data_IF_912654604808
#
_entry.id   IF_912654604808
#
_cell.length_a   1.000
_cell.length_b   1.000
_cell.length_c   1.000
_cell.angle_alpha   90.00
_cell.angle_beta   90.00
_cell.angle_gamma   90.00
#
_symmetry.space_group_name_H-M   'P 1'
#
loop_
_entity.id
_entity.type
_entity.pdbx_description
1 polymer ?
#
# COMPACT_ATOMS: atom_id res chain seq x y z
N UNK A 1 20.25 -29.61 -29.30
CA UNK A 1 20.18 -28.30 -29.40
C UNK A 1 20.88 -28.01 -27.69
N UNK A 2 22.00 -27.44 -27.93
CA UNK A 2 22.86 -26.56 -26.76
C UNK A 2 22.07 -25.63 -25.64
N UNK A 3 21.58 -25.87 -24.80
CA UNK A 3 20.61 -25.03 -24.26
C UNK A 3 21.04 -23.74 -24.00
N UNK A 4 20.27 -23.17 -23.99
CA UNK A 4 19.98 -21.35 -24.04
C UNK A 4 21.09 -20.93 -22.50
N UNK A 5 21.28 -21.81 -21.30
CA UNK A 5 22.22 -22.28 -20.23
C UNK A 5 23.50 -22.17 -20.33
N UNK A 6 23.42 -23.20 -21.55
CA UNK A 6 25.36 -23.20 -22.31
C UNK A 6 25.49 -22.13 -23.08
N UNK A 7 24.65 -21.67 -23.98
CA UNK A 7 24.94 -20.56 -24.68
C UNK A 7 25.51 -19.38 -23.89
N UNK A 8 24.89 -19.25 -22.92
CA UNK A 8 24.95 -17.72 -22.43
C UNK A 8 25.93 -17.92 -20.88
N UNK A 9 26.34 -18.89 -20.49
CA UNK A 9 27.64 -19.62 -20.12
C UNK A 9 28.72 -19.46 -20.72
N UNK A 10 28.60 -20.02 -22.25
CA UNK A 10 29.83 -19.62 -23.47
C UNK A 10 30.14 -18.20 -23.55
N UNK A 11 29.30 -17.67 -23.68
CA UNK A 11 29.28 -16.17 -23.84
C UNK A 11 30.25 -15.40 -22.61
N UNK A 12 29.72 -15.95 -21.78
CA UNK A 12 30.30 -15.18 -20.30
C UNK A 12 32.06 -15.43 -20.56
N UNK A 13 32.18 -17.03 -20.50
CA UNK A 13 33.43 -17.12 -20.61
C UNK A 13 34.40 -16.36 -21.80
N UNK A 14 33.68 -16.24 -23.04
CA UNK A 14 34.48 -15.54 -24.05
C UNK A 14 34.70 -13.94 -23.73
N UNK A 15 33.28 -13.10 -23.20
CA UNK A 15 33.42 -12.06 -22.29
C UNK A 15 35.06 -11.94 -21.93
N UNK A 16 34.95 -13.26 -20.71
CA UNK A 16 36.26 -12.69 -19.98
C UNK A 16 37.61 -12.84 -20.60
N UNK A 17 37.98 -13.86 -21.54
CA UNK A 17 38.75 -13.83 -22.31
C UNK A 17 39.21 -12.28 -23.37
N UNK A 18 37.97 -11.84 -23.88
CA UNK A 18 38.16 -10.48 -24.24
C UNK A 18 38.65 -9.70 -23.44
N UNK A 19 38.04 -9.18 -22.21
CA UNK A 19 38.46 -8.04 -21.63
C UNK A 19 39.96 -8.72 -20.56
N UNK A 20 40.60 -9.97 -20.64
CA UNK A 20 41.68 -10.19 -20.29
C UNK A 20 42.78 -10.42 -21.22
N UNK A 21 42.51 -10.19 -22.57
CA UNK A 21 43.46 -9.18 -23.91
C UNK A 21 43.89 -10.92 -24.04
N UNK A 22 44.37 -10.72 -25.29
CA UNK A 22 45.30 -11.85 -26.34
C UNK A 22 45.99 -11.19 -27.45
N UNK A 23 46.43 -12.47 -28.35
CA UNK A 23 47.24 -11.81 -29.28
C UNK A 23 45.86 -11.08 -30.51
N UNK A 24 46.50 -10.33 -31.48
CA UNK A 24 45.81 -9.87 -32.20
C UNK A 24 44.68 -10.74 -32.77
N UNK A 25 45.19 -11.86 -33.63
CA UNK A 25 45.04 -13.19 -34.00
C UNK A 25 43.44 -13.97 -33.29
N UNK A 26 43.97 -14.05 -31.42
CA UNK A 26 43.03 -14.27 -30.75
C UNK A 26 42.05 -14.24 -30.92
N UNK A 27 42.09 -12.20 -30.36
CA UNK A 27 41.18 -11.50 -30.01
C UNK A 27 39.79 -11.28 -31.50
N UNK A 28 40.30 -11.68 -33.01
CA UNK A 28 39.57 -11.64 -33.78
C UNK A 28 38.77 -13.08 -33.62
N UNK A 29 39.05 -14.06 -33.19
CA UNK A 29 38.74 -15.64 -33.28
C UNK A 29 37.33 -15.17 -32.21
N UNK A 30 37.76 -15.12 -30.84
CA UNK A 30 36.96 -14.70 -29.63
C UNK A 30 35.86 -13.51 -30.03
N UNK A 31 35.68 -12.19 -31.08
CA UNK A 31 35.03 -11.78 -31.49
C UNK A 31 34.24 -12.06 -32.42
N UNK A 32 34.59 -13.58 -33.36
CA UNK A 32 33.50 -13.73 -34.34
C UNK A 32 32.85 -15.04 -33.06
N UNK A 33 33.38 -15.87 -32.52
CA UNK A 33 32.59 -16.75 -31.68
C UNK A 33 31.94 -16.18 -30.77
N UNK A 34 31.77 -14.72 -30.20
CA UNK A 34 31.31 -13.69 -29.76
C UNK A 34 29.61 -13.42 -30.27
N UNK A 35 29.96 -12.82 -31.79
CA UNK A 35 29.11 -12.42 -32.64
C UNK A 35 28.18 -13.92 -32.42
N UNK A 36 28.82 -14.94 -33.53
CA UNK A 36 27.84 -16.27 -33.24
C UNK A 36 27.30 -16.51 -31.98
N UNK A 37 27.70 -16.77 -30.82
CA UNK A 37 26.83 -17.00 -29.83
C UNK A 37 25.32 -15.99 -29.74
N UNK A 38 25.97 -14.43 -29.63
CA UNK A 38 24.78 -13.91 -29.37
C UNK A 38 23.68 -13.48 -30.79
N UNK A 39 23.89 -14.10 -31.49
CA UNK A 39 22.76 -14.61 -32.94
C UNK A 39 22.03 -15.65 -32.31
N UNK A 40 22.62 -16.91 -31.74
CA UNK A 40 22.25 -18.16 -31.70
C UNK A 40 21.45 -17.81 -30.45
N UNK A 41 21.40 -17.19 -29.36
CA UNK A 41 20.87 -16.79 -28.61
C UNK A 41 19.67 -16.10 -28.70
N UNK A 42 19.73 -14.95 -29.45
CA UNK A 42 18.61 -14.14 -29.86
C UNK A 42 17.51 -15.28 -30.62
N UNK A 43 18.13 -16.39 -31.37
CA UNK A 43 17.35 -17.02 -32.05
C UNK A 43 16.48 -17.92 -31.27
N UNK A 44 17.13 -18.95 -30.20
CA UNK A 44 16.72 -19.65 -29.25
C UNK A 44 15.78 -18.72 -28.44
N UNK A 45 15.59 -17.32 -28.26
CA UNK A 45 14.50 -16.58 -27.67
C UNK A 45 13.66 -15.99 -28.21
N UNK A 46 13.73 -16.35 -29.81
CA UNK A 46 12.75 -16.05 -30.26
C UNK A 46 12.12 -17.01 -30.38
N UNK A 47 12.46 -18.54 -30.81
CA UNK A 47 11.94 -19.78 -30.57
C UNK A 47 11.14 -20.04 -29.73
N UNK A 48 11.67 -19.45 -28.24
CA UNK A 48 10.82 -19.75 -27.48
C UNK A 48 9.77 -19.30 -26.72
N UNK A 49 9.69 -17.95 -27.64
CA UNK A 49 8.70 -16.80 -27.62
C UNK A 49 7.74 -17.06 -28.43
N UNK A 50 8.05 -18.08 -29.44
CA UNK A 50 7.13 -18.61 -30.32
C UNK A 50 6.18 -19.87 -29.99
N UNK A 51 7.10 -20.52 -29.25
CA UNK A 51 6.57 -21.91 -28.50
C UNK A 51 5.76 -21.79 -27.57
N UNK A 52 5.94 -20.74 -26.89
CA UNK A 52 4.98 -20.34 -26.18
C UNK A 52 3.97 -19.35 -26.52
N UNK A 53 3.95 -19.01 -27.57
CA UNK A 53 2.36 -18.20 -28.45
C UNK A 53 1.87 -19.65 -29.01
N UNK A 54 2.40 -20.55 -29.55
CA UNK A 54 1.45 -22.00 -30.31
C UNK A 54 1.34 -23.13 -29.52
N UNK A 55 1.29 -22.57 -28.02
CA UNK A 55 0.62 -23.83 -27.32
C UNK A 55 -0.70 -22.98 -26.47
N UNK A 56 -1.03 -22.12 -26.77
CA UNK A 56 -2.83 -21.20 -26.35
C UNK A 56 -3.39 -21.95 -27.51
N UNK A 57 -3.95 -23.14 -27.39
CA UNK A 57 -5.44 -23.75 -27.39
C UNK A 57 -5.57 -22.01 -27.16
N UNK A 58 -7.31 -21.97 -27.66
CA UNK A 58 -8.20 -21.02 -27.23
C UNK A 58 -8.61 -21.42 -26.02
N UNK A 59 -8.14 -20.34 -24.92
CA UNK A 59 -8.82 -20.74 -23.53
C UNK A 59 -9.67 -19.85 -23.49
N UNK A 60 -11.16 -20.13 -23.37
CA UNK A 60 -12.19 -19.54 -23.02
C UNK A 60 -12.49 -18.54 -21.85
N UNK A 61 -11.34 -18.38 -21.12
CA UNK A 61 -10.97 -17.54 -19.54
C UNK A 61 -9.67 -16.30 -20.14
N UNK A 62 -9.94 -15.81 -20.55
CA UNK A 62 -9.07 -14.59 -20.73
C UNK A 62 -10.23 -13.60 -20.08
N UNK A 63 -9.64 -12.83 -18.76
CA UNK A 63 -11.06 -11.99 -18.43
C UNK A 63 -11.46 -10.80 -19.10
N UNK A 64 -12.58 -10.62 -19.62
CA UNK A 64 -12.78 -9.43 -20.93
C UNK A 64 -12.27 -7.99 -20.54
N UNK A 65 -11.30 -7.70 -19.52
CA UNK A 65 -10.71 -6.34 -19.44
C UNK A 65 -10.35 -5.25 -20.16
N UNK A 66 -10.61 -5.70 -21.70
CA UNK A 66 -10.24 -4.83 -22.72
C UNK A 66 -11.09 -4.72 -24.15
N UNK A 67 -12.58 -5.08 -23.66
CA UNK A 67 -13.55 -5.36 -24.99
C UNK A 67 -14.81 -3.66 -24.67
N UNK A 68 -14.95 -3.65 -23.43
CA UNK A 68 -15.94 -2.54 -23.09
C UNK A 68 -15.19 -1.23 -22.50
N UNK A 69 -15.55 0.05 -22.49
CA UNK A 69 -15.23 1.22 -21.40
C UNK A 69 -15.85 1.15 -20.11
N UNK A 70 -16.59 -0.75 -19.88
CA UNK A 70 -17.23 -0.34 -18.68
C UNK A 70 -16.36 0.28 -17.34
N UNK A 71 -17.48 0.75 -16.40
CA UNK A 71 -17.23 1.12 -15.11
C UNK A 71 -15.58 0.74 -14.87
N UNK A 72 -14.54 1.07 -14.24
CA UNK A 72 -13.01 0.97 -13.77
C UNK A 72 -13.30 0.39 -12.04
N UNK A 73 -14.70 0.59 -11.39
CA UNK A 73 -14.91 0.04 -10.13
C UNK A 73 -16.49 -1.33 -10.59
N UNK A 74 -16.10 -2.07 -9.78
CA UNK A 74 -17.33 -3.48 -9.33
C UNK A 74 -18.35 -3.03 -8.44
N UNK A 75 -19.54 -3.43 -8.69
CA UNK A 75 -20.20 -3.05 -6.98
C UNK A 75 -19.79 -4.43 -6.31
N UNK A 76 -18.88 -4.12 -5.49
CA UNK A 76 -19.14 -5.06 -4.54
C UNK A 76 -20.20 -4.76 -3.24
N UNK A 77 -21.41 -5.76 -3.11
CA UNK A 77 -22.16 -5.96 -1.96
C UNK A 77 -21.17 -6.39 -0.66
N UNK A 78 -20.91 -5.80 0.75
CA UNK A 78 -20.42 -6.55 0.91
C UNK A 78 -21.20 -7.34 2.43
N UNK A 79 -21.09 -8.62 1.88
CA UNK A 79 -22.08 -9.90 2.70
C UNK A 79 -22.13 -9.16 4.30
N UNK A 80 -21.14 -8.30 4.99
CA UNK A 80 -21.50 -8.53 6.29
C UNK A 80 -22.07 -6.99 7.12
N UNK A 81 -21.94 -5.88 6.23
CA UNK A 81 -21.93 -4.55 6.13
C UNK A 81 -23.69 -3.99 5.68
N UNK A 82 -24.08 -5.18 4.66
CA UNK A 82 -25.18 -4.85 3.32
C UNK A 82 -25.17 -3.45 2.35
N UNK A 83 -24.12 -3.03 2.73
CA UNK A 83 -23.45 -1.84 1.78
C UNK A 83 -23.24 -2.20 0.72
N UNK A 84 -23.62 -1.43 -0.52
CA UNK A 84 -23.10 -1.46 -1.49
C UNK A 84 -21.93 -1.01 -2.12
N UNK A 85 -20.24 -1.25 -1.86
CA UNK A 85 -19.34 -0.77 -2.59
C UNK A 85 -18.72 -0.71 -4.20
N UNK A 86 -18.43 0.03 -4.23
CA UNK A 86 -17.22 0.26 -5.58
C UNK A 86 -16.03 0.08 -5.38
N UNK A 87 -15.18 -1.26 -5.68
CA UNK A 87 -14.26 -1.96 -5.71
C UNK A 87 -13.53 -1.65 -7.20
N UNK A 88 -11.94 -1.31 -7.33
CA UNK A 88 -11.64 -1.25 -8.53
C UNK A 88 -12.00 -3.04 -9.51
N UNK A 89 -12.04 -2.90 -10.45
CA UNK A 89 -12.45 -4.36 -10.87
C UNK A 89 -10.89 -5.02 -10.91
N UNK A 90 -10.88 -6.53 -11.00
CA UNK A 90 -10.00 -6.63 -11.19
C UNK A 90 -8.19 -7.08 -12.03
N UNK A 91 -9.14 -5.94 -13.14
CA UNK A 91 -8.19 -5.49 -14.46
C UNK A 91 -7.58 -4.06 -13.94
N UNK A 92 -8.50 -3.15 -13.32
CA UNK A 92 -8.03 -2.22 -12.98
C UNK A 92 -7.47 -1.87 -11.39
N UNK A 93 -6.09 -1.00 -11.78
CA UNK A 93 -5.02 -0.67 -10.18
C UNK A 93 -5.73 1.03 -9.27
N UNK A 94 -5.87 1.79 -10.17
CA UNK A 94 -6.50 2.85 -10.27
C UNK A 94 -7.28 3.63 -10.43
N UNK A 95 -8.26 4.24 -9.69
CA UNK A 95 -8.98 5.15 -9.76
C UNK A 95 -9.13 6.57 -9.13
N UNK A 96 -7.90 7.43 -10.35
CA UNK A 96 -7.82 8.76 -9.38
C UNK A 96 -8.69 9.57 -9.96
N UNK A 97 -9.43 9.69 -10.51
CA UNK A 97 -10.44 10.59 -11.00
C UNK A 97 -12.18 10.29 -10.60
N UNK A 98 -12.28 9.15 -9.69
CA UNK A 98 -13.68 8.61 -9.20
C UNK A 98 -13.13 9.33 -7.63
N UNK A 99 -14.58 9.78 -7.45
CA UNK A 99 -14.84 10.56 -5.99
C UNK A 99 -13.89 10.49 -5.02
N UNK A 100 -13.51 9.34 -4.29
CA UNK A 100 -12.54 9.24 -3.24
C UNK A 100 -11.29 8.57 -3.72
N UNK A 101 -10.60 8.74 -5.36
CA UNK A 101 -9.43 9.00 -5.73
C UNK A 101 -8.52 7.67 -5.30
N UNK A 102 -8.49 6.15 -5.51
CA UNK A 102 -7.22 5.34 -4.98
C UNK A 102 -6.56 4.06 -5.63
N UNK A 103 -5.25 3.80 -5.35
CA UNK A 103 -4.66 2.77 -5.61
C UNK A 103 -4.67 1.48 -5.40
N UNK A 104 -4.51 0.58 -5.70
CA UNK A 104 -4.88 -0.71 -4.83
C UNK A 104 -3.46 -1.80 -5.89
N UNK A 105 -2.98 -2.17 -4.99
CA UNK A 105 -2.11 -3.63 -5.54
C UNK A 105 -2.77 -4.67 -4.53
N UNK A 106 -2.57 -6.10 -5.47
CA UNK A 106 -2.90 -7.35 -5.23
C UNK A 106 -1.22 -8.35 -5.08
N UNK A 107 -0.82 -8.15 -4.05
CA UNK A 107 -0.01 -8.68 -3.87
C UNK A 107 0.21 -10.60 -3.71
N UNK A 108 1.17 -10.76 -4.46
CA UNK A 108 1.52 -12.90 -4.80
C UNK A 108 1.37 -13.25 -3.00
N UNK A 109 1.54 -12.60 -2.18
CA UNK A 109 1.36 -13.13 -0.21
C UNK A 109 -0.07 -12.95 -0.23
N UNK A 110 -1.13 -12.89 -1.13
CA UNK A 110 -2.72 -12.73 -0.57
C UNK A 110 -3.14 -11.26 -0.18
N UNK A 111 -4.34 -11.14 -0.18
CA UNK A 111 -5.01 -9.37 0.35
C UNK A 111 -4.76 -8.46 -0.76
N UNK A 112 -4.95 -7.31 -0.13
CA UNK A 112 -5.23 -5.87 -0.97
C UNK A 112 -4.04 -4.94 -0.25
N UNK A 113 -3.34 -4.29 -1.11
CA UNK A 113 -2.51 -2.89 -0.37
C UNK A 113 -3.19 -1.76 -0.90
N UNK A 114 -3.77 -1.42 -0.15
CA UNK A 114 -4.65 -0.16 -0.61
C UNK A 114 -3.99 1.22 -0.14
N UNK A 115 -4.03 1.87 -1.46
CA UNK A 115 -3.56 3.60 -1.02
C UNK A 115 -4.93 4.39 -1.01
N UNK A 116 -5.69 4.86 -0.38
CA UNK A 116 -6.81 5.96 -0.32
C UNK A 116 -6.14 7.10 -0.70
N UNK A 117 -6.54 8.15 -1.72
CA UNK A 117 -6.44 9.53 -2.50
C UNK A 117 -4.96 9.97 -2.50
N UNK A 118 -4.38 9.01 -2.95
CA UNK A 118 -2.88 9.11 -3.81
C UNK A 118 -3.04 10.51 -4.22
N UNK A 119 -1.87 11.07 -3.70
CA UNK A 119 -1.66 12.49 -4.49
C UNK A 119 -0.94 12.69 -6.02
N UNK A 120 -0.74 13.27 -6.63
CA UNK A 120 -0.20 13.62 -7.99
C UNK A 120 1.41 13.13 -7.93
N UNK A 121 2.13 13.31 -6.73
CA UNK A 121 3.20 13.37 -6.54
C UNK A 121 3.65 11.68 -5.70
N UNK A 122 2.87 11.32 -5.29
CA UNK A 122 2.62 10.00 -5.36
C UNK A 122 2.65 8.89 -6.05
N UNK A 123 1.56 9.41 -7.27
CA UNK A 123 1.38 8.55 -8.23
C UNK A 123 2.99 8.66 -9.14
N UNK A 124 3.63 9.82 -9.13
CA UNK A 124 4.77 10.03 -9.65
C UNK A 124 5.74 9.30 -9.00
N UNK A 125 5.98 9.26 -7.66
CA UNK A 125 6.75 7.95 -7.08
C UNK A 125 7.12 7.00 -6.88
N UNK A 126 5.41 6.39 -7.57
CA UNK A 126 5.37 5.20 -8.08
C UNK A 126 5.70 4.51 -9.43
N UNK A 127 5.98 5.74 -10.16
CA UNK A 127 6.17 5.62 -11.69
C UNK A 127 4.50 5.62 -12.32
N UNK A 128 3.21 6.13 -11.94
CA UNK A 128 2.25 6.15 -12.41
C UNK A 128 2.45 7.22 -13.09
N UNK A 129 1.23 7.52 -14.28
CA UNK A 129 0.56 8.34 -14.98
C UNK A 129 -0.48 9.38 -14.02
N UNK A 130 -0.70 10.48 -13.84
CA UNK A 130 -1.50 11.30 -13.23
C UNK A 130 -2.30 11.81 -13.69
N UNK A 131 -2.82 11.57 -14.86
CA UNK A 131 -3.61 11.73 -16.23
C UNK A 131 -4.45 10.81 -16.66
N UNK A 132 -4.68 9.93 -16.29
CA UNK A 132 -4.80 8.61 -16.39
C UNK A 132 -5.08 7.05 -15.44
N UNK A 133 -6.46 6.48 -15.79
CA UNK A 133 -6.03 5.10 -14.79
C UNK A 133 -5.35 4.05 -15.51
N UNK A 134 -4.58 3.64 -14.40
CA UNK A 134 -4.01 2.90 -15.26
C UNK A 134 -4.40 1.04 -14.87
N UNK A 135 -4.50 0.15 -16.03
CA UNK A 135 -4.70 -1.29 -16.19
C UNK A 135 -3.83 -2.02 -14.99
N UNK A 136 -4.23 -3.27 -14.97
CA UNK A 136 -3.18 -4.46 -13.82
C UNK A 136 -2.59 -4.69 -14.48
N UNK A 137 -1.07 -5.36 -14.44
CA UNK A 137 -0.37 -6.33 -14.64
C UNK A 137 -0.22 -7.50 -14.18
N UNK A 138 -0.48 -8.88 -14.02
CA UNK A 138 0.04 -9.84 -13.20
C UNK A 138 1.17 -9.89 -12.41
N UNK A 139 2.30 -9.19 -12.86
CA UNK A 139 3.75 -9.54 -13.11
C UNK A 139 4.09 -8.51 -12.31
N UNK A 140 3.80 -7.52 -12.01
CA UNK A 140 3.90 -6.38 -11.46
C UNK A 140 3.41 -5.51 -10.03
N UNK A 141 2.69 -6.37 -9.30
CA UNK A 141 2.14 -6.06 -8.33
C UNK A 141 2.51 -6.07 -7.11
N UNK A 142 3.53 -6.74 -6.88
CA UNK A 142 4.49 -7.03 -6.04
C UNK A 142 5.33 -6.30 -5.50
N UNK A 143 6.27 -5.72 -6.63
CA UNK A 143 6.86 -4.58 -6.68
C UNK A 143 6.59 -2.92 -6.40
N UNK A 144 5.21 -2.82 -7.14
CA UNK A 144 4.43 -2.05 -6.90
C UNK A 144 3.66 -1.94 -5.30
N UNK A 145 3.10 -2.66 -4.72
CA UNK A 145 2.53 -2.83 -3.19
C UNK A 145 3.87 -2.36 -2.33
N UNK A 146 5.08 -3.40 -2.62
CA UNK A 146 5.97 -2.85 -1.88
C UNK A 146 6.58 -1.48 -1.54
N UNK A 147 6.29 -0.20 -2.71
CA UNK A 147 6.46 0.95 -2.77
C UNK A 147 5.34 1.58 -2.61
N UNK A 148 4.17 1.08 -2.29
CA UNK A 148 2.52 1.61 -1.79
C UNK A 148 2.73 1.81 -0.31
N UNK A 149 3.60 0.62 0.28
CA UNK A 149 3.16 0.49 1.83
C UNK A 149 4.20 1.52 2.28
N UNK A 150 5.53 1.66 1.58
CA UNK A 150 6.87 2.28 1.86
C UNK A 150 6.20 3.77 2.24
N UNK A 151 4.65 4.39 1.25
CA UNK A 151 4.35 5.60 1.11
C UNK A 151 3.12 5.85 2.08
N UNK A 152 2.94 4.24 3.13
CA UNK A 152 1.99 4.60 4.01
C UNK A 152 0.73 3.68 3.42
N UNK A 153 0.67 2.91 2.65
CA UNK A 153 -0.38 2.85 2.14
C UNK A 153 -0.57 1.23 3.11
N UNK A 154 -2.11 1.14 3.35
CA UNK A 154 -2.41 -0.23 4.19
C UNK A 154 -2.91 -1.84 3.51
N UNK A 155 -2.25 -2.50 4.45
CA UNK A 155 -2.00 -3.65 3.69
C UNK A 155 -4.18 -4.37 4.29
N UNK A 156 -4.77 -4.65 3.89
CA UNK A 156 -5.92 -5.37 4.10
C UNK A 156 -5.87 -6.92 3.25
N UNK A 157 -6.60 -8.17 4.53
CA UNK A 157 -6.40 -9.29 4.17
C UNK A 157 -7.71 -9.56 2.98
N UNK A 158 -8.72 -8.77 3.13
CA UNK A 158 -9.96 -8.73 2.01
C UNK A 158 -10.26 -7.07 2.34
N UNK A 159 -11.66 -7.02 1.41
CA UNK A 159 -12.13 -5.61 0.84
C UNK A 159 -13.43 -5.63 1.95
N UNK A 160 -13.75 -6.91 2.58
CA UNK A 160 -15.53 -6.98 3.45
C UNK A 160 -14.63 -6.48 4.65
N UNK A 161 -13.65 -6.86 5.45
CA UNK A 161 -12.73 -6.41 6.40
C UNK A 161 -12.83 -5.02 6.14
N UNK A 162 -12.24 -4.32 5.65
CA UNK A 162 -11.86 -2.69 4.80
C UNK A 162 -13.56 -2.31 5.03
N UNK A 163 -14.11 -2.22 4.18
CA UNK A 163 -15.66 -1.87 4.27
C UNK A 163 -16.44 -1.51 5.20
N UNK A 164 -16.41 -2.84 5.90
CA UNK A 164 -17.36 -2.57 6.78
C UNK A 164 -16.97 -1.82 8.82
N UNK A 165 -15.23 -1.92 8.80
CA UNK A 165 -14.93 -1.03 9.54
C UNK A 165 -14.78 0.30 9.30
N UNK A 166 -14.32 0.79 7.25
CA UNK A 166 -14.34 2.09 7.11
C UNK A 166 -15.65 2.54 7.51
N UNK A 167 -16.93 1.81 6.74
CA UNK A 167 -17.88 2.47 6.82
C UNK A 167 -18.61 3.28 7.95
N UNK A 168 -18.22 2.37 9.25
CA UNK A 168 -18.26 2.40 10.83
C UNK A 168 -17.82 3.91 11.43
N UNK A 169 -16.75 4.24 10.27
CA UNK A 169 -15.99 5.27 11.14
C UNK A 169 -16.71 6.34 10.21
N UNK A 170 -17.01 6.28 9.09
CA UNK A 170 -17.77 7.57 7.84
C UNK A 170 -19.41 7.79 8.93
N UNK A 171 -19.91 6.53 9.69
CA UNK A 171 -20.58 7.13 10.07
C UNK A 171 -20.84 7.66 11.89
N UNK A 172 -19.21 7.90 11.97
CA UNK A 172 -18.87 8.54 13.48
C UNK A 172 -18.61 7.57 14.45
N UNK A 173 -18.24 6.45 14.10
CA UNK A 173 -17.95 5.25 15.66
C UNK A 173 -16.50 5.64 15.68
N UNK A 174 -16.27 6.09 16.78
CA UNK A 174 -14.55 6.02 17.07
C UNK A 174 -13.74 4.66 17.10
N UNK A 175 -13.17 4.22 16.49
CA UNK A 175 -11.82 2.88 16.64
C UNK A 175 -10.97 3.28 17.17
N UNK A 176 -10.28 4.93 17.11
CA UNK A 176 -8.90 5.22 17.99
C UNK A 176 -7.59 3.76 17.25
N UNK A 177 -6.96 3.46 18.15
CA UNK A 177 -5.89 2.16 18.25
C UNK A 177 -6.14 0.80 17.56
N UNK A 178 -7.49 0.48 17.49
CA UNK A 178 -8.38 0.03 17.09
C UNK A 178 -8.22 -0.33 14.89
N UNK A 179 -8.02 0.74 14.90
CA UNK A 179 -7.81 0.91 13.09
C UNK A 179 -6.71 1.46 12.64
N UNK A 180 -6.16 0.84 11.73
CA UNK A 180 -4.71 1.61 11.58
C UNK A 180 -4.55 2.86 10.91
N UNK A 181 -3.78 3.70 11.82
CA UNK A 181 -3.79 5.12 11.28
C UNK A 181 -3.30 5.64 10.04
N UNK A 182 -3.63 6.96 9.63
CA UNK A 182 -3.53 7.64 8.12
C UNK A 182 -2.17 8.06 8.17
N UNK A 183 -1.31 7.23 7.74
CA UNK A 183 0.42 7.71 7.69
C UNK A 183 0.29 8.21 6.15
N UNK A 184 1.13 9.41 6.56
CA UNK A 184 1.57 10.28 5.03
C UNK A 184 3.45 10.05 5.48
N UNK A 185 3.51 10.23 3.99
CA UNK A 185 5.48 9.36 4.12
C UNK A 185 5.63 10.29 2.30
N UNK A 186 6.89 11.39 2.98
CA UNK A 186 7.62 11.96 1.68
C UNK A 186 9.39 11.69 1.44
N UNK A 187 9.53 11.52 0.56
CA UNK A 187 11.12 11.07 0.56
C UNK A 187 11.86 12.16 0.11
N UNK A 188 12.38 13.57 0.42
CA UNK A 188 13.08 14.13 -0.18
C UNK A 188 14.22 14.05 -0.93
N UNK A 189 14.43 14.78 -2.07
CA UNK A 189 15.78 14.59 -2.72
C UNK A 189 16.89 14.47 -1.92
N UNK A 190 17.41 15.26 -0.66
CA UNK A 190 18.19 15.18 0.40
C UNK A 190 18.51 14.23 0.88
N UNK A 191 17.35 12.91 1.19
CA UNK A 191 17.57 12.14 1.81
C UNK A 191 17.07 11.82 2.72
N UNK A 192 16.63 10.99 3.48
CA UNK A 192 16.09 10.92 5.05
C UNK A 192 14.55 10.78 4.89
N UNK A 193 13.53 11.46 5.74
CA UNK A 193 11.93 10.72 5.13
C UNK A 193 11.21 11.74 5.86
N UNK A 194 10.35 12.62 5.47
CA UNK A 194 9.13 13.28 6.68
C UNK A 194 8.08 12.07 6.75
N UNK A 195 7.66 11.85 8.09
CA UNK A 195 6.10 11.13 8.21
C UNK A 195 5.19 12.16 9.01
N UNK A 196 4.27 11.68 8.80
CA UNK A 196 2.88 12.66 9.14
C UNK A 196 1.98 11.21 9.74
N UNK A 197 1.53 11.20 11.27
CA UNK A 197 0.51 10.00 11.10
C UNK A 197 -0.86 10.68 11.86
N UNK A 198 -1.88 10.35 11.77
CA UNK A 198 -3.13 10.90 12.02
C UNK A 198 -4.26 9.70 12.33
N UNK A 199 -4.64 9.94 13.31
CA UNK A 199 -6.33 9.45 13.70
C UNK A 199 -7.28 9.11 12.10
N UNK A 200 -7.95 7.74 11.67
CA UNK A 200 -8.89 7.96 10.52
C UNK A 200 -10.35 8.01 11.31
N UNK A 201 -10.58 8.33 12.52
CA UNK A 201 -11.92 8.34 12.68
C UNK A 201 -12.28 10.07 12.16
N UNK A 202 -13.56 9.69 11.98
CA UNK A 202 -14.24 11.47 11.73
C UNK A 202 -14.83 12.40 12.77
N UNK A 203 -14.51 13.29 12.96
CA UNK A 203 -14.76 14.17 13.12
C UNK A 203 -16.16 14.88 13.32
N UNK A 204 -17.64 13.76 13.69
CA UNK A 204 -18.88 13.81 13.34
C UNK A 204 -19.23 14.11 14.82
N UNK A 205 -19.57 15.61 14.65
CA UNK A 205 -20.68 16.47 15.12
C UNK A 205 -20.64 16.15 16.45
N UNK A 206 -20.43 17.63 17.31
CA UNK A 206 -21.52 18.10 18.17
C UNK A 206 -21.65 17.74 19.65
N UNK A 207 -20.64 17.35 20.24
CA UNK A 207 -20.54 16.66 21.48
C UNK A 207 -19.08 17.83 22.27
N UNK A 208 -19.43 18.16 23.35
CA UNK A 208 -18.35 19.17 24.10
C UNK A 208 -16.82 18.60 24.13
N UNK A 209 -15.94 19.33 23.38
CA UNK A 209 -14.41 18.54 23.38
C UNK A 209 -13.81 17.80 24.25
N UNK A 210 -14.35 18.11 25.58
CA UNK A 210 -13.75 17.16 26.81
C UNK A 210 -14.23 17.11 27.31
N UNK A 211 -15.34 15.59 26.55
CA UNK A 211 -15.80 14.89 27.61
C UNK A 211 -16.12 13.39 26.36
N UNK A 212 -15.65 13.56 25.23
CA UNK A 212 -15.58 12.47 24.20
C UNK A 212 -14.30 11.35 24.16
N UNK A 213 -13.67 9.82 23.86
CA UNK A 213 -12.80 9.56 23.51
C UNK A 213 -11.79 10.51 22.90
N UNK A 214 -10.65 11.23 23.31
CA UNK A 214 -9.90 11.84 22.95
C UNK A 214 -8.92 10.68 21.76
N UNK A 215 -8.83 10.65 20.59
CA UNK A 215 -8.07 9.54 19.47
C UNK A 215 -6.55 9.88 20.00
N UNK A 216 -5.84 8.68 20.51
CA UNK A 216 -5.01 8.70 20.54
C UNK A 216 -3.36 9.51 19.94
N UNK A 217 -4.28 8.86 18.55
CA UNK A 217 -3.33 9.87 17.38
C UNK A 217 -4.35 11.15 17.21
N UNK A 218 -3.16 12.52 17.21
CA UNK A 218 -4.46 13.88 16.49
C UNK A 218 -4.96 13.46 14.75
N UNK A 219 -5.92 14.20 14.88
CA UNK A 219 -6.47 14.65 13.92
C UNK A 219 -5.35 15.41 12.37
N UNK A 220 -5.32 15.25 11.21
CA UNK A 220 -5.08 16.06 10.46
C UNK A 220 -5.31 17.40 10.47
N UNK A 221 -4.27 18.16 10.17
CA UNK A 221 -4.65 19.72 10.80
C UNK A 221 -5.84 20.04 9.79
N UNK A 222 -6.02 21.43 9.66
CA UNK A 222 -6.85 21.97 8.68
C UNK A 222 -6.38 22.04 7.17
N UNK A 223 -6.56 21.69 6.34
CA UNK A 223 -6.22 22.35 5.00
C UNK A 223 -5.25 20.79 4.76
N UNK A 224 -4.71 20.09 5.77
CA UNK A 224 -3.90 18.92 4.79
C UNK A 224 -3.64 18.35 3.78
N UNK A 225 -4.76 17.65 3.57
CA UNK A 225 -5.44 16.99 1.86
C UNK A 225 -5.31 18.27 1.05
N UNK A 226 -5.52 19.11 1.13
CA UNK A 226 -5.68 20.91 0.42
C UNK A 226 -3.97 20.90 0.03
N UNK A 227 -3.35 21.61 0.79
CA UNK A 227 -1.60 21.59 1.00
C UNK A 227 -0.77 20.45 -0.14
N UNK A 228 -1.35 18.97 0.23
CA UNK A 228 -0.83 18.10 -0.74
C UNK A 228 -1.19 17.88 -1.51
N UNK A 229 -2.01 18.50 -1.83
CA UNK A 229 -2.70 17.94 -3.64
C UNK A 229 -1.91 18.89 -4.06
N UNK A 230 -1.24 20.44 -3.97
CA UNK A 230 -0.48 21.83 -4.51
C UNK A 230 0.96 21.25 -4.52
N UNK A 231 0.96 20.07 -3.91
CA UNK A 231 3.01 19.80 -4.13
C UNK A 231 3.35 19.11 -5.10
N UNK A 232 3.95 19.43 -6.08
CA UNK A 232 4.21 19.27 -7.35
C UNK A 232 5.82 17.89 -7.20
N UNK A 233 6.17 17.83 -6.28
CA UNK A 233 7.83 17.19 -5.92
C UNK A 233 7.84 16.80 -4.67
N UNK A 234 8.61 15.87 -4.51
CA UNK A 234 8.33 15.07 -3.59
C UNK A 234 9.17 15.90 -2.29
N UNK A 235 9.88 17.25 -3.07
CA UNK A 235 10.57 18.21 -2.43
C UNK A 235 9.42 18.98 -1.77
N UNK A 236 8.82 19.45 -2.77
CA UNK A 236 7.37 20.15 -2.02
C UNK A 236 6.54 19.57 -1.08
N UNK A 237 6.42 18.30 -1.44
CA UNK A 237 5.76 17.70 0.10
C UNK A 237 6.52 17.42 1.15
N UNK A 238 7.46 17.21 1.52
CA UNK A 238 8.44 17.28 2.53
C UNK A 238 8.24 18.98 3.03
N UNK A 239 8.22 19.84 2.37
CA UNK A 239 8.53 21.20 2.96
C UNK A 239 7.24 21.56 3.89
N UNK A 240 6.23 21.08 3.31
CA UNK A 240 4.60 21.23 3.37
C UNK A 240 4.47 20.17 4.38
N UNK A 241 4.76 18.71 4.73
CA UNK A 241 4.83 18.25 5.81
C UNK A 241 5.35 18.77 6.94
N UNK A 242 6.66 19.12 6.79
CA UNK A 242 7.18 19.95 7.81
C UNK A 242 6.84 21.34 8.41
N UNK A 243 6.24 22.23 7.40
CA UNK A 243 5.40 23.37 7.76
C UNK A 243 4.36 23.31 8.74
N UNK A 244 3.54 21.95 8.28
CA UNK A 244 2.42 20.88 9.05
C UNK A 244 2.80 20.53 10.35
N UNK A 245 3.84 20.30 10.96
CA UNK A 245 4.42 19.86 11.99
C UNK A 245 4.74 17.75 11.81
N UNK A 246 5.36 17.71 10.71
CA UNK A 246 5.33 16.09 10.63
C UNK A 246 7.17 15.65 10.94
N UNK A 247 7.39 14.74 11.25
CA UNK A 247 8.36 14.18 12.07
C UNK A 247 9.47 13.53 10.70
N UNK A 248 10.81 14.23 10.78
CA UNK A 248 12.09 13.98 10.37
C UNK A 248 12.62 12.51 10.95
N UNK A 249 12.64 11.79 10.12
CA UNK A 249 13.58 10.63 10.45
C UNK A 249 14.69 10.32 9.05
N UNK A 250 16.13 9.98 10.12
CA UNK A 250 17.35 9.84 9.32
C UNK A 250 17.84 8.75 7.73
N UNK A 251 16.36 7.68 8.51
CA UNK A 251 16.19 6.68 7.51
C UNK A 251 14.58 6.48 7.67
N UNK A 252 14.22 5.69 6.51
CA UNK A 252 13.00 5.03 6.58
C UNK A 252 12.65 3.65 7.20
N UNK A 253 14.47 3.55 7.67
CA UNK A 253 14.58 2.18 9.03
C UNK A 253 14.38 2.19 10.18
N UNK A 254 14.11 4.03 10.80
CA UNK A 254 13.61 4.17 11.80
C UNK A 254 12.14 4.59 12.35
N UNK A 255 11.63 4.56 11.22
CA UNK A 255 10.23 4.84 11.05
C UNK A 255 9.85 4.14 12.18
N UNK A 256 9.00 4.12 12.84
CA UNK A 256 8.26 3.09 13.80
C UNK A 256 6.94 3.12 13.00
N UNK A 257 6.51 1.72 12.81
CA UNK A 257 4.95 1.19 12.39
C UNK A 257 4.86 1.59 10.54
N UNK A 258 6.15 1.82 10.12
CA UNK A 258 6.31 2.23 8.71
C UNK A 258 6.62 0.38 8.61
N UNK A 259 5.65 -0.04 6.79
CA UNK A 259 6.12 -0.80 6.52
C UNK A 259 7.01 -0.82 5.26
N UNK A 260 8.08 -1.47 4.76
CA UNK A 260 8.93 -1.59 3.64
C UNK A 260 8.72 -2.86 2.74
N UNK A 261 8.02 -3.78 3.33
CA UNK A 261 7.52 -4.76 2.79
C UNK A 261 6.13 -4.88 2.96
N UNK A 262 5.80 -5.76 1.81
CA UNK A 262 4.38 -6.51 2.29
C UNK A 262 4.28 -7.02 3.25
N UNK A 263 5.64 -8.51 3.41
CA UNK A 263 5.30 -9.32 4.95
C UNK A 263 5.45 -8.07 6.08
N UNK A 264 6.13 -6.78 5.59
CA UNK A 264 6.29 -6.55 7.09
C UNK A 264 4.73 -5.73 7.53
N UNK A 265 4.14 -5.07 6.23
CA UNK A 265 2.72 -4.69 6.23
C UNK A 265 1.48 -5.84 6.86
N UNK A 266 1.98 -6.92 6.65
CA UNK A 266 0.93 -8.26 6.97
C UNK A 266 1.07 -7.90 8.38
N UNK A 267 2.68 -7.93 8.76
CA UNK A 267 3.16 -8.51 10.51
C UNK A 267 2.62 -7.31 10.95
N UNK A 268 2.65 -6.04 10.45
CA UNK A 268 1.62 -4.71 11.35
C UNK A 268 0.35 -4.89 11.53
N UNK A 269 -0.55 -5.02 10.71
CA UNK A 269 -1.79 -5.33 10.48
C UNK A 269 -2.05 -6.27 11.32
N UNK A 270 -1.46 -7.13 11.72
CA UNK A 270 -2.26 -8.35 12.53
C UNK A 270 -2.44 -8.48 14.08
N UNK A 271 -2.13 -7.30 14.60
CA UNK A 271 -2.39 -7.02 15.94
C UNK A 271 -4.01 -6.10 15.99
N UNK A 272 -4.50 -5.48 14.77
CA UNK A 272 -5.33 -4.56 14.16
C UNK A 272 -6.19 -5.84 13.93
N UNK A 273 -5.88 -6.90 13.55
CA UNK A 273 -6.96 -7.88 12.87
C UNK A 273 -8.14 -8.59 14.27
N UNK A 274 -7.49 -8.82 15.56
CA UNK A 274 -7.50 -8.73 16.89
C UNK A 274 -8.24 -7.85 17.44
N UNK A 275 -8.09 -6.73 17.09
CA UNK A 275 -8.88 -5.24 17.83
C UNK A 275 -9.81 -4.91 16.94
N UNK A 276 -9.80 -5.05 15.56
CA UNK A 276 -11.02 -5.04 14.60
C UNK A 276 -12.03 -6.04 15.08
N UNK A 277 -12.22 -7.33 15.00
CA UNK A 277 -12.79 -8.61 16.24
C UNK A 277 -13.56 -7.93 17.11
N UNK A 278 -12.77 -7.31 18.41
CA UNK A 278 -13.38 -7.13 19.60
C UNK A 278 -14.33 -6.37 19.13
N UNK A 279 -14.38 -4.92 17.76
CA UNK A 279 -14.99 -3.91 17.31
C UNK A 279 -16.42 -4.62 16.86
N UNK A 280 -16.52 -5.96 16.19
CA UNK A 280 -17.49 -6.44 16.01
C UNK A 280 -18.29 -7.09 17.09
N UNK A 281 -18.06 -6.73 18.70
CA UNK A 281 -19.24 -7.07 19.65
C UNK A 281 -19.64 -5.70 20.23
N UNK A 282 -20.96 -5.54 19.76
CA UNK A 282 -21.79 -4.81 19.97
C UNK A 282 -21.68 -4.20 21.20
N UNK A 283 -21.66 -5.20 22.83
CA UNK A 283 -21.23 -4.86 24.07
C UNK A 283 -19.86 -4.01 23.85
N UNK A 284 -19.07 -4.58 23.59
CA UNK A 284 -17.25 -3.92 23.71
C UNK A 284 -17.48 -3.04 23.16
N UNK A 285 -18.05 -2.53 21.29
CA UNK A 285 -18.17 -1.13 21.30
C UNK A 285 -19.29 0.19 21.66
N UNK A 286 -20.05 -0.87 22.27
CA UNK A 286 -21.19 0.15 23.13
C UNK A 286 -20.16 0.60 24.27
N UNK A 287 -19.24 -0.14 25.27
CA UNK A 287 -18.72 0.24 26.01
C UNK A 287 -17.38 1.25 25.92
N UNK A 288 -16.87 0.40 24.76
CA UNK A 288 -15.74 1.38 24.07
C UNK A 288 -16.32 2.63 23.70
N UNK A 289 -15.73 4.20 24.67
CA UNK A 289 -15.91 5.21 24.24
C UNK A 289 -17.55 5.30 24.95
N UNK A 290 -18.23 4.90 25.08
CA UNK A 290 -19.02 5.70 26.48
C UNK A 290 -18.83 5.43 27.12
N UNK A 291 -18.30 6.84 27.81
CA UNK A 291 -18.80 7.18 29.29
C UNK A 291 -19.99 8.15 29.56
N UNK A 292 -20.95 7.19 30.24
CA UNK A 292 -22.36 7.68 30.62
C UNK A 292 -23.36 8.19 29.36
N UNK A 293 -24.12 7.38 28.80
CA UNK A 293 -25.98 7.39 29.35
C UNK A 293 -26.68 6.52 29.27
N UNK A 294 -26.19 5.86 30.05
CA UNK A 294 -27.37 4.88 30.41
C UNK A 294 -26.36 4.48 32.15
N UNK A 295 -26.87 5.55 33.00
CA UNK A 295 -26.98 5.06 34.32
C UNK A 295 -28.37 3.65 34.39
N UNK A 296 -28.08 2.57 33.64
CA UNK A 296 -29.18 1.37 33.83
C UNK A 296 -28.89 1.40 35.47
N UNK A 297 -29.51 1.54 36.44
CA UNK A 297 -29.72 1.35 37.72
C UNK A 297 -29.58 -0.36 38.31
N UNK A 298 -29.25 -1.00 37.42
CA UNK A 298 -29.47 -2.42 37.74
C UNK A 298 -28.44 -3.19 36.91
N UNK A 299 -27.74 -3.64 37.54
CA UNK A 299 -26.74 -5.31 37.66
C UNK A 299 -25.11 -5.15 37.76
N UNK A 300 -24.86 -5.44 39.00
CA UNK A 300 -23.66 -5.59 39.54
C UNK A 300 -22.06 -4.76 39.53
N UNK A 301 -21.73 -4.51 40.73
CA UNK A 301 -20.31 -4.28 41.32
C UNK A 301 -19.48 -4.97 40.60
N UNK A 302 -18.62 -4.80 39.40
CA UNK A 302 -17.53 -5.29 39.15
C UNK A 302 -16.56 -4.87 37.63
N UNK A 303 -16.93 -3.47 37.72
CA UNK A 303 -16.45 -2.83 36.24
C UNK A 303 -15.20 -2.71 36.63
N UNK A 304 -14.22 -3.66 36.38
CA UNK A 304 -12.49 -3.17 36.34
C UNK A 304 -12.36 -2.32 34.64
N UNK A 305 -11.83 -1.80 35.11
CA UNK A 305 -11.29 -0.26 33.89
C UNK A 305 -10.46 -1.12 33.13
N UNK A 306 -10.61 -1.94 32.08
CA UNK A 306 -9.92 -2.48 31.00
C UNK A 306 -9.94 -0.96 29.99
N UNK A 307 -9.33 0.00 30.06
CA UNK A 307 -8.35 0.95 28.99
C UNK A 307 -6.73 -0.53 28.69
N UNK A 308 -7.10 -1.80 27.77
CA UNK A 308 -6.34 -2.09 27.22
C UNK A 308 -5.32 -1.28 27.29
N UNK A 309 -4.22 -2.21 27.64
CA UNK A 309 -2.99 -1.39 27.48
C UNK A 309 -2.42 -0.61 26.36
N UNK A 310 -2.54 0.46 26.12
CA UNK A 310 -2.51 1.42 24.88
C UNK A 310 -1.32 0.87 24.13
N UNK A 311 -1.43 0.35 22.88
CA UNK A 311 -0.09 -0.45 22.14
C UNK A 311 1.11 0.53 21.55
N UNK A 312 2.52 0.02 21.92
CA UNK A 312 3.58 1.03 21.64
C UNK A 312 3.80 1.05 20.38
N UNK A 313 3.07 0.46 19.59
CA UNK A 313 3.95 0.59 17.72
C UNK A 313 2.71 1.78 17.41
N UNK A 314 2.94 3.53 17.57
CA UNK A 314 2.48 3.85 16.84
C UNK A 314 3.55 5.02 17.60
N UNK A 315 3.93 5.94 16.75
CA UNK A 315 4.73 7.94 16.82
C UNK A 315 4.21 8.41 17.71
N UNK A 316 2.78 8.38 18.68
CA UNK A 316 2.57 8.26 19.50
C UNK A 316 2.59 8.45 21.18
N UNK A 317 3.79 7.42 20.70
CA UNK A 317 4.59 7.14 22.17
C UNK A 317 5.74 7.68 22.39
N UNK A 318 6.21 8.26 21.39
CA UNK A 318 7.09 9.59 21.46
C UNK A 318 6.65 11.29 21.56
N UNK A 319 5.21 11.19 21.34
CA UNK A 319 4.77 12.24 21.91
C UNK A 319 4.39 12.39 23.46
N UNK A 320 4.46 11.59 23.97
CA UNK A 320 4.23 11.33 25.51
C UNK A 320 5.33 11.25 27.06
N UNK A 321 6.31 11.37 26.00
CA UNK A 321 8.02 11.75 27.17
C UNK A 321 8.34 12.97 26.79
N UNK A 322 7.87 13.72 26.22
CA UNK A 322 7.86 15.30 26.25
C UNK A 322 6.27 16.33 26.72
N UNK A 323 5.52 15.53 27.51
CA UNK A 323 4.63 16.48 28.66
C UNK A 323 4.92 16.67 29.86
#
# INVERSE_FOLDING_TARGET
MTSMQDIASKLAYIKGQLTAGGTNAQMKEWFFEYKKLTAELDEAKAAKAKASQSSTKPAEDVPRCWVDGGNQNIHYMSPMDGGSHSIPSGCWRSNIFGGDGYLVALPSTGGVVFLKNPSAVDLQHLGLPNTHDTARAPDEDDDIASRMVQLGAQWWPNWDLYFRHRSRIDTGIIYDYHFPSKVHVAFPTTGGVWVANFTQDALQHQYDEDEVCQPWLPHAPDLWDVRMRYALTMDDKSEVMKDMGATFYISADEVPGLAKTVDAAISLFEPFRERLEHMEDSGYRRRFCTDYMYEDEDEDEGTVNEQPDRPRWGIGWLFHEFR
#
